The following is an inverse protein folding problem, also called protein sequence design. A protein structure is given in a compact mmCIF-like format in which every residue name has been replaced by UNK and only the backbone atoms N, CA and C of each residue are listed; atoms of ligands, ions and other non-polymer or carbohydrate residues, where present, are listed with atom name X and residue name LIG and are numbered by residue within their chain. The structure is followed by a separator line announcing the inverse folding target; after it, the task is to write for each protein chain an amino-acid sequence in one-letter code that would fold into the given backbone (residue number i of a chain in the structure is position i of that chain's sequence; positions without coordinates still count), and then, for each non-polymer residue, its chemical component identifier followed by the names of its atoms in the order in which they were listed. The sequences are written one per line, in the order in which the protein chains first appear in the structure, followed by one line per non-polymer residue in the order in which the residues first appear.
data_IF_950281279343
#
_entry.id   IF_950281279343
#
_cell.length_a   1.000
_cell.length_b   1.000
_cell.length_c   1.000
_cell.angle_alpha   90.00
_cell.angle_beta   90.00
_cell.angle_gamma   90.00
#
_symmetry.space_group_name_H-M   'P 1'
#
loop_
_entity.id
_entity.type
_entity.pdbx_description
1 polymer ?
#
# COMPACT_ATOMS: atom_id res chain seq x y z
N UNK A 1 -19.36 -4.98 -5.48
CA UNK A 1 -18.38 -4.24 -4.48
C UNK A 1 -17.17 -3.32 -4.83
N UNK A 2 -16.96 -2.40 -3.97
CA UNK A 2 -15.85 -1.84 -4.05
C UNK A 2 -14.53 -1.99 -4.05
N UNK A 3 -13.49 -2.27 -4.43
CA UNK A 3 -12.27 -2.69 -4.03
C UNK A 3 -11.54 -1.79 -3.05
N UNK A 4 -10.81 -2.16 -2.08
CA UNK A 4 -10.15 -1.64 -0.92
C UNK A 4 -8.96 -1.95 -0.84
N UNK A 5 -8.22 -0.32 -0.38
CA UNK A 5 -6.99 -0.24 -0.49
C UNK A 5 -6.47 0.24 0.77
N UNK A 6 -5.72 -0.27 1.88
CA UNK A 6 -5.07 0.28 2.84
C UNK A 6 -3.90 0.99 2.36
N UNK A 7 -4.01 2.31 2.93
CA UNK A 7 -2.53 3.06 2.99
C UNK A 7 -1.98 3.45 4.12
N UNK A 8 -0.98 2.93 4.56
CA UNK A 8 -0.03 3.00 5.57
C UNK A 8 1.75 3.63 5.49
N UNK A 9 0.86 4.76 5.90
CA UNK A 9 2.07 5.48 6.44
C UNK A 9 2.08 6.67 7.31
N UNK A 10 3.82 7.00 7.96
CA UNK A 10 3.21 7.70 9.56
C UNK A 10 3.05 9.86 9.09
N UNK A 11 2.85 9.71 8.16
CA UNK A 11 3.01 11.05 7.80
C UNK A 11 1.63 11.39 7.39
N UNK A 12 0.49 12.06 8.24
CA UNK A 12 -0.58 11.53 8.29
C UNK A 12 -1.27 12.61 7.12
N UNK A 13 -0.65 13.71 6.62
CA UNK A 13 -0.63 14.50 5.57
C UNK A 13 -0.71 13.53 4.28
N UNK A 14 0.18 13.13 4.06
CA UNK A 14 0.61 12.24 2.76
C UNK A 14 -1.06 10.82 2.73
N UNK A 15 -0.51 10.62 4.10
CA UNK A 15 -1.75 9.19 4.28
C UNK A 15 -3.33 9.89 3.66
N UNK A 16 -3.86 10.57 4.09
CA UNK A 16 -4.61 11.06 4.23
C UNK A 16 -4.93 11.75 2.51
N UNK A 17 -3.57 12.20 1.79
CA UNK A 17 -3.96 12.32 0.47
C UNK A 17 -4.32 11.56 -0.34
N UNK A 18 -3.18 10.23 0.26
CA UNK A 18 -3.90 9.02 -1.00
C UNK A 18 -5.07 8.50 -1.10
N UNK A 19 -5.13 8.51 0.69
CA UNK A 19 -7.45 7.91 1.06
C UNK A 19 -7.90 9.16 0.09
N UNK A 20 -7.87 10.00 -0.10
CA UNK A 20 -8.29 10.81 -0.45
C UNK A 20 -8.82 10.56 -1.73
N UNK A 21 -7.66 10.73 -2.58
CA UNK A 21 -7.26 10.43 -4.11
C UNK A 21 -7.85 9.55 -4.38
N UNK A 22 -7.57 8.41 -3.67
CA UNK A 22 -8.24 6.73 -3.82
C UNK A 22 -9.45 6.90 -3.79
N UNK A 23 -10.17 7.15 -2.67
CA UNK A 23 -11.90 7.36 -2.48
C UNK A 23 -12.26 8.02 -3.57
N UNK A 24 -12.06 9.07 -4.08
CA UNK A 24 -12.70 10.33 -5.31
C UNK A 24 -12.72 9.20 -6.33
N UNK A 25 -11.35 8.13 -6.95
CA UNK A 25 -11.72 7.37 -7.70
C UNK A 25 -12.77 6.44 -7.91
N UNK A 26 -13.29 6.15 -6.50
CA UNK A 26 -14.40 5.11 -6.26
C UNK A 26 -14.16 4.13 -5.37
N UNK A 27 -12.34 3.81 -4.71
CA UNK A 27 -12.13 2.37 -4.68
C UNK A 27 -12.45 3.07 -2.91
N UNK A 28 -12.78 1.76 -1.79
CA UNK A 28 -13.02 1.60 -0.85
C UNK A 28 -11.69 1.92 0.37
N UNK A 29 -11.23 2.98 0.80
CA UNK A 29 -9.85 3.35 1.08
C UNK A 29 -9.65 3.14 2.75
N UNK A 30 -8.56 2.82 3.46
CA UNK A 30 -8.46 2.51 5.17
C UNK A 30 -6.91 3.16 4.96
N UNK A 31 -6.58 3.80 5.87
CA UNK A 31 -5.96 4.35 6.33
C UNK A 31 -5.13 4.23 7.63
N UNK A 32 -3.78 3.89 7.98
CA UNK A 32 -3.10 4.03 9.36
C UNK A 32 -1.91 5.05 9.45
N UNK A 33 -1.95 5.06 9.68
CA UNK A 33 -0.42 6.59 10.56
C UNK A 33 0.49 5.88 11.50
N UNK A 34 0.48 4.63 11.60
CA UNK A 34 0.97 3.71 12.76
C UNK A 34 1.07 2.15 12.61
N UNK A 35 2.25 1.82 12.62
CA UNK A 35 2.56 0.39 12.27
C UNK A 35 1.81 -0.78 13.24
N UNK A 36 1.49 -0.23 14.48
CA UNK A 36 0.96 -0.91 15.52
C UNK A 36 -0.53 -1.62 14.65
N UNK A 37 -0.81 -2.79 14.95
CA UNK A 37 -1.89 -3.16 14.50
C UNK A 37 -2.34 -3.32 13.05
N UNK A 38 -0.83 -2.88 12.17
CA UNK A 38 -1.08 -3.25 10.94
C UNK A 38 -1.74 -4.62 10.37
N UNK A 39 -0.97 -5.28 10.79
CA UNK A 39 -1.39 -6.48 10.82
C UNK A 39 -3.04 -7.28 11.01
N UNK A 40 -3.30 -6.94 11.78
CA UNK A 40 -4.19 -6.80 12.27
C UNK A 40 -5.15 -5.98 11.56
N UNK A 41 -4.78 -4.98 10.75
CA UNK A 41 -5.79 -4.26 9.71
C UNK A 41 -5.94 -5.23 8.52
N UNK A 42 -4.96 -5.26 8.64
CA UNK A 42 -5.21 -6.10 7.01
C UNK A 42 -5.82 -7.80 7.16
N UNK A 43 -5.68 -7.87 8.30
CA UNK A 43 -6.64 -8.98 8.27
C UNK A 43 -8.38 -9.24 8.03
N UNK A 44 -8.67 -7.98 8.80
CA UNK A 44 -10.19 -7.29 9.29
C UNK A 44 -10.35 -6.73 7.96
N UNK A 45 -9.59 -6.09 7.33
CA UNK A 45 -10.38 -5.43 6.09
C UNK A 45 -10.13 -6.11 4.24
N UNK A 46 -8.96 -7.30 4.62
CA UNK A 46 -8.98 -8.22 3.50
C UNK A 46 -8.42 -6.70 2.50
N UNK A 47 -7.75 -6.30 1.97
CA UNK A 47 -7.25 -5.60 0.81
C UNK A 47 -7.22 -5.90 -0.29
N UNK A 48 -7.41 -5.23 -1.28
CA UNK A 48 -6.78 -6.12 -2.73
C UNK A 48 -5.77 -5.32 -2.85
N UNK A 49 -5.15 -4.27 -2.41
CA UNK A 49 -4.18 -3.43 -2.42
C UNK A 49 -3.69 -3.18 -1.36
N UNK A 50 -2.28 -2.85 -1.09
CA UNK A 50 -2.08 -2.01 0.16
C UNK A 50 -0.62 -0.89 -0.02
N UNK A 51 -0.81 0.26 0.16
CA UNK A 51 0.46 1.43 -0.65
C UNK A 51 0.82 1.19 1.31
N UNK A 52 2.49 0.76 1.12
CA UNK A 52 3.33 1.04 2.26
C UNK A 52 4.27 1.76 2.24
N UNK A 53 4.71 2.57 3.35
CA UNK A 53 5.77 3.30 3.42
C UNK A 53 6.91 2.58 4.08
N UNK A 54 8.11 2.42 3.51
CA UNK A 54 9.43 1.69 4.41
C UNK A 54 9.63 2.48 5.83
N UNK A 55 9.75 3.78 5.81
CA UNK A 55 10.48 4.65 6.77
C UNK A 55 8.93 5.50 7.45
N UNK A 56 9.12 4.08 8.49
CA UNK A 56 8.06 4.65 9.66
C UNK A 56 8.54 4.77 11.11
N UNK A 57 8.04 5.29 11.94
CA UNK A 57 8.53 6.06 13.21
C UNK A 57 9.38 5.03 13.96
N UNK A 58 8.50 3.79 14.39
CA UNK A 58 8.97 3.03 14.92
C UNK A 58 8.82 1.49 14.84
N UNK A 59 8.47 1.09 13.52
CA UNK A 59 8.95 0.15 13.07
C UNK A 59 9.31 0.65 11.24
N UNK A 60 10.33 -0.49 10.73
CA UNK A 60 10.90 -0.66 9.28
C UNK A 60 9.37 -1.32 8.77
N UNK A 61 8.71 -0.54 7.58
CA UNK A 61 7.94 -1.58 6.66
C UNK A 61 8.46 -3.28 6.36
N UNK A 62 10.00 -3.10 6.48
CA UNK A 62 9.72 -4.44 6.12
C UNK A 62 9.65 -5.76 6.82
N UNK A 63 9.34 -5.31 8.25
CA UNK A 63 9.21 -5.99 8.95
C UNK A 63 7.87 -6.56 8.93
N UNK A 64 6.85 -5.64 8.48
CA UNK A 64 5.13 -5.73 8.14
C UNK A 64 5.41 -6.73 6.88
N UNK A 65 6.09 -6.41 5.96
CA UNK A 65 6.06 -7.71 4.58
C UNK A 65 6.77 -9.12 4.82
N UNK A 66 7.29 -9.04 6.15
CA UNK A 66 7.50 -10.44 6.10
C UNK A 66 6.74 -11.30 7.14
N UNK A 67 5.87 -10.60 7.87
CA UNK A 67 4.76 -10.99 8.69
C UNK A 67 3.48 -11.27 7.93
N UNK A 68 3.33 -10.27 6.67
CA UNK A 68 1.98 -10.95 5.45
C UNK A 68 3.14 -11.70 4.57
N UNK A 69 4.09 -12.23 4.36
CA UNK A 69 4.58 -13.09 4.02
C UNK A 69 4.57 -14.56 4.87
N UNK A 70 4.49 -14.36 5.70
CA UNK A 70 4.58 -15.83 6.84
C UNK A 70 2.75 -16.02 6.68
N UNK A 71 2.28 -15.53 7.05
CA UNK A 71 0.59 -15.31 6.73
C UNK A 71 0.02 -15.72 5.31
N UNK A 72 1.03 -15.83 4.32
CA UNK A 72 0.60 -16.43 3.09
C UNK A 72 -0.95 -15.34 2.23
N UNK A 73 -0.91 -13.97 2.80
CA UNK A 73 -1.30 -13.06 2.10
C UNK A 73 -1.04 -12.37 1.00
N UNK A 74 -2.00 -12.87 0.07
CA UNK A 74 -0.97 -12.88 -1.58
C UNK A 74 -1.95 -11.41 -2.12
N UNK A 75 -1.28 -10.29 -1.37
CA UNK A 75 -1.84 -8.99 -1.50
C UNK A 75 -0.95 -7.99 -2.12
N UNK A 76 -1.17 -7.70 -3.26
CA UNK A 76 -0.09 -6.90 -3.74
C UNK A 76 0.30 -5.24 -3.19
N UNK A 77 1.51 -5.24 -3.05
CA UNK A 77 2.32 -4.36 -2.40
C UNK A 77 2.52 -2.99 -3.12
N UNK A 78 2.34 -1.83 -3.03
CA UNK A 78 3.22 -0.53 -3.81
C UNK A 78 3.70 -0.21 -2.53
N UNK A 79 5.28 0.01 -2.76
CA UNK A 79 5.93 1.20 -1.52
C UNK A 79 5.97 2.16 -2.32
N UNK A 80 5.56 3.33 -1.22
CA UNK A 80 6.21 4.64 -1.60
C UNK A 80 6.37 5.91 -0.42
N UNK A 81 7.83 5.66 -0.84
CA UNK A 81 8.97 5.88 0.40
C UNK A 81 9.56 6.81 -0.41
N UNK A 82 10.27 7.86 0.77
CA UNK A 82 11.32 8.72 0.43
C UNK A 82 13.39 7.57 0.47
N UNK A 83 12.80 6.81 0.95
CA UNK A 83 13.73 5.97 1.33
C UNK A 83 14.67 5.43 0.08
N UNK A 84 15.64 6.23 -0.99
CA UNK A 84 16.25 6.16 -1.92
C UNK A 84 17.12 4.81 -2.52
N UNK A 85 17.53 4.38 -1.29
CA UNK A 85 18.29 3.10 -2.02
C UNK A 85 17.31 1.52 -1.67
N UNK A 86 16.05 1.83 -1.92
CA UNK A 86 14.67 1.01 -1.79
C UNK A 86 15.06 -0.07 -3.15
N UNK A 87 15.70 0.85 -4.08
CA UNK A 87 15.30 -0.48 -5.49
C UNK A 87 16.35 -1.32 -5.17
N UNK A 88 17.69 -1.21 -4.43
CA UNK A 88 18.65 -2.17 -3.88
C UNK A 88 18.16 -3.58 -3.35
N UNK A 89 16.97 -3.10 -2.76
CA UNK A 89 15.94 -4.39 -2.31
C UNK A 89 15.06 -5.08 -2.94
N UNK A 90 14.71 -4.53 -4.50
CA UNK A 90 14.19 -5.08 -5.18
C UNK A 90 13.78 -6.39 -5.23
N UNK A 91 14.89 -7.20 -5.23
CA UNK A 91 14.10 -8.87 -5.21
C UNK A 91 13.57 -9.14 -4.11
N UNK A 92 13.66 -9.18 -3.03
CA UNK A 92 13.19 -9.27 -1.53
C UNK A 92 11.76 -8.69 -1.74
N UNK A 93 11.91 -7.59 -1.80
CA UNK A 93 10.41 -6.66 -1.97
C UNK A 93 9.42 -7.19 -3.17
N UNK A 94 9.88 -7.96 -4.10
CA UNK A 94 9.04 -9.03 -5.23
C UNK A 94 8.86 -9.96 -4.59
N UNK A 95 9.77 -10.78 -3.98
CA UNK A 95 8.85 -12.05 -3.22
C UNK A 95 8.29 -11.73 -1.77
N UNK A 96 8.45 -10.30 -1.28
CA UNK A 96 7.20 -10.21 -0.16
C UNK A 96 6.18 -9.30 -0.76
N UNK A 97 5.69 -9.67 -2.25
CA UNK A 97 4.76 -9.20 -2.55
C UNK A 97 4.64 -7.56 -3.07
N UNK A 98 5.72 -7.07 -3.35
CA UNK A 98 6.01 -5.29 -3.74
C UNK A 98 5.91 -5.70 -5.08
N UNK A 99 4.88 -5.21 -6.05
CA UNK A 99 4.73 -4.85 -7.23
C UNK A 99 5.89 -3.82 -7.82
N UNK A 100 5.50 -2.73 -6.59
CA UNK A 100 6.36 -1.44 -7.63
C UNK A 100 6.50 -0.78 -6.48
N UNK A 101 8.06 -0.01 -6.28
CA UNK A 101 8.44 1.24 -5.53
C UNK A 101 8.25 3.01 -6.32
N UNK A 102 7.61 3.52 -5.21
CA UNK A 102 7.46 4.62 -5.69
C UNK A 102 8.10 5.42 -4.81
N UNK A 103 8.87 6.35 -5.54
CA UNK A 103 10.03 7.90 -4.57
C UNK A 103 8.78 8.81 -4.23
N UNK A 104 8.34 9.51 -2.93
CA UNK A 104 8.76 10.91 -2.57
C UNK A 104 9.66 11.45 -2.72
N UNK A 105 9.25 12.84 -3.73
CA UNK A 105 7.85 13.09 -3.74
C UNK A 105 7.50 12.59 -5.60
N UNK A 106 6.27 12.31 -5.07
CA UNK A 106 5.56 11.81 -6.19
C UNK A 106 4.29 12.29 -7.06
N UNK A 107 4.02 11.75 -8.05
CA UNK A 107 2.80 12.45 -8.86
C UNK A 107 1.52 11.72 -8.63
N UNK A 108 0.62 12.14 -7.81
CA UNK A 108 -0.60 11.69 -7.47
C UNK A 108 -1.64 11.25 -8.55
N UNK A 109 -1.52 11.90 -9.46
CA UNK A 109 -2.25 11.21 -11.16
C UNK A 109 -1.67 9.95 -11.24
N UNK A 110 0.14 10.16 -11.52
CA UNK A 110 0.41 8.72 -12.24
C UNK A 110 0.18 7.70 -10.86
N UNK A 111 0.51 7.93 -9.84
CA UNK A 111 0.22 6.90 -8.58
C UNK A 111 -1.13 6.13 -8.66
N UNK A 112 -2.15 6.87 -9.02
CA UNK A 112 -3.59 6.53 -8.65
C UNK A 112 -3.47 5.69 -10.23
N UNK A 113 -3.17 6.13 -11.70
CA UNK A 113 -2.67 5.47 -12.84
C UNK A 113 -2.48 4.09 -12.58
N UNK A 114 -1.20 4.49 -11.87
CA UNK A 114 -0.42 2.51 -11.52
C UNK A 114 -1.45 2.08 -10.27
N UNK A 115 -1.90 2.40 -9.63
CA UNK A 115 -3.11 1.56 -8.72
C UNK A 115 -4.17 1.00 -9.73
N UNK A 116 -4.87 1.57 -11.04
CA UNK A 116 -5.88 1.06 -11.60
C UNK A 116 -5.31 -0.15 -12.41
N UNK A 117 -3.94 0.34 -12.81
CA UNK A 117 -2.92 -0.70 -14.02
C UNK A 117 -2.42 -2.09 -13.10
N UNK A 118 -2.78 -1.68 -11.57
CA UNK A 118 -2.26 -3.09 -11.13
C UNK A 118 -3.81 -4.12 -10.60
N UNK A 119 -4.63 -3.19 -9.91
CA UNK A 119 -5.87 -3.63 -9.27
C UNK A 119 -7.06 -3.79 -10.09
N UNK A 120 -6.85 -3.00 -11.47
CA UNK A 120 -8.07 -2.61 -12.44
C UNK A 120 -9.07 -1.31 -11.69
N UNK A 121 -10.08 -0.97 -12.39
CA UNK A 121 -10.58 0.11 -11.82
C UNK A 121 -11.63 -0.30 -10.39
N UNK A 122 -12.11 0.50 -9.95
CA UNK A 122 -12.95 0.36 -8.31
C UNK A 122 -13.85 -0.33 -7.62
N UNK A 123 -14.95 -0.63 -9.14
CA UNK A 123 -15.88 -1.29 -9.55
C UNK A 123 -15.57 -3.10 -8.82
N UNK A 124 -15.68 -3.75 -8.08
CA UNK A 124 -15.43 -4.91 -8.54
C UNK A 124 -15.41 -5.46 -9.67
N UNK A 125 -15.50 -6.73 -9.66
CA UNK A 125 -15.38 -7.42 -11.27
C UNK A 125 -16.87 -7.70 -11.53
N UNK A 126 -17.57 -7.10 -12.22
CA UNK A 126 -18.88 -7.18 -12.79
C UNK A 126 -19.05 -8.09 -13.63
N UNK A 127 -19.46 -9.06 -13.55
CA UNK A 127 -19.50 -10.19 -14.33
C UNK A 127 -19.88 -9.65 -15.94
#
# INVERSE_FOLDING_TARGET
MAKKILVMDDDPTIADLLREALADEGYETFMMTQSLRFYDAVREHKPDLILLDLMMQYLDGRDELKLMQMDDHNIPVIVVTAYLDAGKEEEEFRKAGVVKIVYKPFDLDKLVELVRSIIGGPEGKTA
#
